data_IF_992489840752
#
_entry.id   IF_992489840752
#
_cell.length_a   1.000
_cell.length_b   1.000
_cell.length_c   1.000
_cell.angle_alpha   90.00
_cell.angle_beta   90.00
_cell.angle_gamma   90.00
#
_symmetry.space_group_name_H-M   'P 1'
#
loop_
_entity.id
_entity.type
_entity.pdbx_description
1 polymer ?
#
# COMPACT_ATOMS: atom_id res chain seq x y z
N UNK A 1 -3.54 -13.35 -4.57
CA UNK A 1 -3.92 -12.94 -2.92
C UNK A 1 -3.14 -14.16 -2.23
N UNK A 2 -2.72 -15.51 -2.67
CA UNK A 2 -2.52 -16.36 -2.06
C UNK A 2 -0.96 -16.30 -2.02
N UNK A 3 -0.04 -15.42 -2.35
CA UNK A 3 1.48 -14.95 -2.31
C UNK A 3 0.97 -13.75 -1.20
N UNK A 4 0.14 -12.70 -1.33
CA UNK A 4 0.03 -11.77 -1.23
C UNK A 4 -1.35 -11.09 -0.55
N UNK A 5 -1.96 -11.76 0.69
CA UNK A 5 -3.11 -11.95 1.24
C UNK A 5 -3.53 -10.14 1.40
N UNK A 6 -2.27 -9.61 1.89
CA UNK A 6 -2.30 -7.97 2.57
C UNK A 6 -1.42 -7.01 2.25
N UNK A 7 -1.32 -5.96 2.05
CA UNK A 7 -0.85 -5.06 1.20
C UNK A 7 -0.90 -3.72 1.83
N UNK A 8 0.25 -3.07 1.99
CA UNK A 8 0.37 -1.78 2.43
C UNK A 8 0.39 -0.54 1.31
N UNK A 9 0.26 0.91 0.93
CA UNK A 9 0.51 1.75 0.24
C UNK A 9 0.82 2.63 0.91
N UNK A 10 2.24 3.45 0.80
CA UNK A 10 2.46 4.71 1.13
C UNK A 10 2.68 5.91 0.72
N UNK A 11 2.16 6.55 0.31
CA UNK A 11 1.76 7.45 -0.91
C UNK A 11 1.74 7.24 -1.63
N UNK A 12 1.11 6.02 -2.31
CA UNK A 12 0.58 5.47 -3.03
C UNK A 12 -0.02 6.41 -4.54
N UNK A 13 0.07 6.09 -5.66
CA UNK A 13 -0.77 6.56 -6.70
C UNK A 13 -1.60 4.80 -7.13
N UNK A 14 -2.89 4.85 -7.17
CA UNK A 14 -4.14 4.47 -7.33
C UNK A 14 -3.94 4.23 -8.99
N UNK A 15 -3.43 5.12 -9.53
CA UNK A 15 -3.33 5.02 -11.40
C UNK A 15 -2.27 4.80 -11.60
N UNK A 16 -1.92 4.12 -12.84
CA UNK A 16 -0.98 3.81 -13.63
C UNK A 16 -0.17 5.47 -14.18
N UNK A 17 0.18 6.22 -13.68
CA UNK A 17 0.36 7.48 -14.01
C UNK A 17 1.89 7.64 -15.32
N UNK A 18 1.87 8.15 -15.70
CA UNK A 18 2.95 8.73 -16.58
C UNK A 18 3.50 10.18 -15.85
N UNK A 19 4.74 10.32 -15.35
CA UNK A 19 5.75 11.49 -15.18
C UNK A 19 7.18 11.79 -15.47
N UNK A 20 7.24 12.95 -14.96
CA UNK A 20 8.54 13.65 -15.92
C UNK A 20 9.97 12.55 -15.10
N UNK A 21 10.01 11.63 -14.53
CA UNK A 21 10.97 11.07 -13.74
C UNK A 21 11.27 10.00 -14.31
N UNK A 22 9.86 8.83 -14.39
CA UNK A 22 9.58 7.99 -14.48
C UNK A 22 9.95 7.44 -16.17
N UNK A 23 8.63 8.48 -16.95
CA UNK A 23 8.43 8.75 -18.35
C UNK A 23 7.39 7.60 -18.50
N UNK A 24 7.85 6.64 -19.32
CA UNK A 24 6.45 5.74 -19.86
C UNK A 24 6.96 4.08 -19.88
N UNK A 25 6.74 3.72 -18.98
CA UNK A 25 6.61 2.67 -18.27
C UNK A 25 5.92 1.76 -19.20
N UNK A 26 4.90 1.78 -19.71
CA UNK A 26 3.95 0.84 -20.14
C UNK A 26 4.03 1.42 -21.70
N UNK A 27 5.56 1.42 -22.47
CA UNK A 27 5.48 1.57 -23.70
C UNK A 27 4.77 1.86 -24.58
N UNK A 28 3.81 2.99 -24.43
CA UNK A 28 2.71 3.69 -25.16
C UNK A 28 1.24 2.14 -25.19
N UNK A 29 1.50 1.57 -24.59
CA UNK A 29 0.52 0.48 -24.27
C UNK A 29 -0.64 0.64 -22.93
N UNK A 30 -1.53 0.72 -24.06
CA UNK A 30 -2.84 1.49 -22.86
C UNK A 30 -3.14 -0.10 -22.10
N UNK A 31 -3.19 -1.34 -22.72
CA UNK A 31 -3.85 -2.34 -21.88
C UNK A 31 -2.91 -2.99 -20.77
N UNK A 32 -1.24 -2.52 -20.99
CA UNK A 32 -0.65 -3.01 -20.01
C UNK A 32 -0.42 -1.41 -19.12
N UNK A 33 -0.63 -0.35 -19.61
CA UNK A 33 -1.24 0.75 -18.36
C UNK A 33 -2.11 0.32 -17.18
N UNK A 34 -3.26 -0.09 -18.18
CA UNK A 34 -4.47 -0.55 -17.60
C UNK A 34 -4.33 -1.61 -16.66
N UNK A 35 -3.67 -2.78 -16.69
CA UNK A 35 -3.12 -4.04 -16.27
C UNK A 35 -1.94 -3.25 -14.51
N UNK A 36 -1.97 -1.93 -14.79
CA UNK A 36 -1.30 -1.60 -13.63
C UNK A 36 -1.52 -0.48 -12.90
N UNK A 37 -2.84 -0.48 -13.46
CA UNK A 37 -3.92 0.55 -12.33
C UNK A 37 -4.75 -0.05 -11.70
N UNK A 38 -4.27 0.48 -10.19
CA UNK A 38 -5.08 -0.61 -8.94
C UNK A 38 -6.54 -0.25 -9.14
N UNK A 39 -6.72 1.01 -9.75
CA UNK A 39 -7.61 1.78 -9.95
C UNK A 39 -9.03 1.37 -10.98
N UNK A 40 -7.96 1.07 -12.37
CA UNK A 40 -8.82 0.45 -13.16
C UNK A 40 -9.02 -1.53 -13.12
N UNK A 41 -8.34 -1.87 -12.48
CA UNK A 41 -8.43 -3.28 -12.14
C UNK A 41 -9.50 -2.95 -11.07
N UNK A 42 -9.64 -2.44 -9.79
CA UNK A 42 -10.69 -2.80 -8.96
C UNK A 42 -12.28 -2.49 -10.07
N UNK A 43 -11.74 -1.40 -10.79
CA UNK A 43 -13.13 -1.18 -11.50
C UNK A 43 -13.72 -2.09 -12.73
N UNK A 44 -12.74 -3.04 -13.39
CA UNK A 44 -12.93 -3.78 -14.70
C UNK A 44 -12.31 -5.32 -14.33
N UNK A 45 -11.80 -5.64 -13.37
CA UNK A 45 -11.73 -6.94 -13.28
C UNK A 45 -12.33 -7.28 -11.77
N UNK A 46 -12.35 -8.99 -11.93
CA UNK A 46 -13.08 -9.53 -10.47
C UNK A 46 -11.58 -9.19 -9.37
N UNK A 47 -12.19 -8.63 -8.28
CA UNK A 47 -11.78 -8.05 -7.34
C UNK A 47 -11.42 -9.64 -6.50
N UNK A 48 -9.93 -9.71 -5.91
CA UNK A 48 -9.63 -10.88 -5.38
C UNK A 48 -10.02 -10.64 -3.58
N UNK A 49 -10.29 -11.41 -2.76
CA UNK A 49 -10.90 -11.20 -1.50
C UNK A 49 -8.94 -10.58 -0.84
N UNK A 50 -8.86 -9.73 -0.47
CA UNK A 50 -7.38 -9.20 0.01
C UNK A 50 -7.87 -7.80 0.97
N UNK A 51 -6.61 -7.39 1.77
CA UNK A 51 -6.72 -6.31 2.58
C UNK A 51 -5.60 -5.38 1.80
N UNK A 52 -6.06 -3.63 2.22
CA UNK A 52 -5.47 -3.02 1.97
C UNK A 52 -5.20 -1.78 2.70
N UNK A 53 -3.93 -1.53 3.15
CA UNK A 53 -3.69 -0.57 3.80
C UNK A 53 -3.09 0.38 3.04
N UNK A 54 -3.62 1.98 3.38
CA UNK A 54 -3.47 3.05 2.37
C UNK A 54 -2.81 4.08 2.91
N UNK A 55 -1.58 4.67 3.66
CA UNK A 55 -1.14 6.04 4.21
C UNK A 55 -1.53 6.97 2.96
N UNK A 56 -1.80 8.40 3.57
CA UNK A 56 -1.73 9.62 2.60
C UNK A 56 -1.48 10.91 3.66
N UNK A 57 -0.94 11.72 3.53
CA UNK A 57 -1.01 13.22 4.15
C UNK A 57 -1.72 14.01 3.38
N UNK A 58 -3.05 14.70 3.96
CA UNK A 58 -3.76 15.81 3.71
C UNK A 58 -3.34 16.89 2.53
N UNK A 59 -1.83 16.96 3.27
CA UNK A 59 -1.34 17.84 2.60
C UNK A 59 -0.44 17.49 0.45
N UNK A 60 -0.65 16.20 1.31
CA UNK A 60 -0.22 15.79 -0.05
C UNK A 60 -1.05 15.85 -1.41
N UNK A 61 -0.05 17.05 -2.02
CA UNK A 61 -1.18 17.09 -3.38
C UNK A 61 -1.28 15.97 -4.47
N UNK A 62 -1.05 14.74 -4.56
CA UNK A 62 -0.48 13.98 -5.23
C UNK A 62 -1.22 12.75 -4.50
N UNK A 63 -1.24 11.98 -3.60
CA UNK A 63 -1.46 10.72 -3.25
C UNK A 63 -2.74 10.81 -2.67
N UNK A 64 -3.23 12.24 -2.09
CA UNK A 64 -4.23 12.04 -1.00
C UNK A 64 -5.47 12.17 -1.90
N UNK A 65 -5.46 13.11 -3.22
CA UNK A 65 -6.61 13.01 -4.06
C UNK A 65 -6.55 11.18 -4.97
N UNK A 66 -5.35 10.89 -5.40
CA UNK A 66 -5.56 9.15 -6.15
C UNK A 66 -6.49 8.62 -5.20
N UNK A 67 -5.44 8.13 -3.62
CA UNK A 67 -6.08 7.51 -2.83
C UNK A 67 -8.07 8.18 -2.39
N UNK A 68 -8.51 8.70 -2.52
CA UNK A 68 -9.71 9.50 -2.37
C UNK A 68 -10.55 9.12 -3.60
N UNK A 69 -10.03 9.02 -4.88
CA UNK A 69 -10.61 8.11 -5.98
C UNK A 69 -10.48 6.68 -5.92
N UNK A 70 -9.57 6.38 -5.83
CA UNK A 70 -9.78 4.43 -5.07
C UNK A 70 -10.73 4.22 -4.21
N UNK A 71 -10.88 4.75 -3.21
CA UNK A 71 -12.08 4.58 -2.53
C UNK A 71 -13.22 4.78 -2.82
N UNK A 72 -13.51 5.96 -3.72
CA UNK A 72 -14.89 6.03 -4.55
C UNK A 72 -15.25 4.15 -5.35
N UNK A 73 -14.01 3.72 -5.71
CA UNK A 73 -14.36 2.66 -6.22
C UNK A 73 -14.28 1.03 -5.48
N UNK A 74 -13.32 1.25 -4.72
CA UNK A 74 -13.37 0.07 -3.62
C UNK A 74 -14.29 -0.21 -3.07
N UNK A 75 -14.73 -1.62 -3.28
CA UNK A 75 -15.67 -2.98 -3.09
C UNK A 75 -15.39 -4.18 -2.69
N UNK A 76 -15.65 -4.75 -1.86
CA UNK A 76 -15.84 -6.12 -1.36
C UNK A 76 -15.51 -7.11 -2.74
N UNK A 77 -14.46 -8.25 -2.71
CA UNK A 77 -14.30 -8.72 -1.48
C UNK A 77 -12.59 -8.00 -1.17
N UNK A 78 -12.69 -6.68 -1.71
CA UNK A 78 -11.02 -6.04 -0.86
C UNK A 78 -11.84 -5.57 -0.17
N UNK A 79 -10.84 -5.41 0.98
CA UNK A 79 -11.13 -4.37 2.43
C UNK A 79 -9.58 -3.61 1.98
N UNK A 80 -9.67 -2.10 2.35
CA UNK A 80 -9.25 -1.19 1.93
C UNK A 80 -9.38 -0.50 3.95
N UNK A 81 -8.09 -0.21 4.52
CA UNK A 81 -7.93 0.58 5.98
C UNK A 81 -7.47 1.96 5.40
N UNK A 82 -7.52 3.21 6.19
CA UNK A 82 -6.82 3.84 5.78
C UNK A 82 -5.95 4.94 6.66
N UNK A 83 -4.75 4.92 6.60
CA UNK A 83 -3.93 6.43 7.63
C UNK A 83 -3.92 7.51 6.79
N UNK A 84 -4.92 8.16 7.60
CA UNK A 84 -4.86 9.58 6.80
C UNK A 84 -4.17 10.91 7.86
N UNK A 85 -3.03 11.73 7.48
CA UNK A 85 -2.07 12.07 8.53
C UNK A 85 -2.55 13.57 8.08
N UNK A 86 -3.06 14.52 8.39
CA UNK A 86 -3.51 15.84 9.03
C UNK A 86 -2.43 16.49 8.26
N UNK A 87 -1.07 16.86 8.26
CA UNK A 87 -0.03 17.41 7.89
C UNK A 87 1.28 16.38 7.35
N UNK A 88 1.84 17.18 6.04
CA UNK A 88 3.39 16.30 5.64
C UNK A 88 2.99 16.73 4.58
N UNK A 89 3.75 15.22 3.88
CA UNK A 89 3.47 15.50 2.67
C UNK A 89 3.89 14.04 1.99
N UNK A 90 4.46 14.36 0.45
CA UNK A 90 5.35 12.74 -0.53
C UNK A 90 6.67 12.94 -0.31
N UNK A 91 6.45 12.86 1.32
CA UNK A 91 8.29 12.15 1.40
C UNK A 91 8.81 11.03 2.88
N UNK A 92 9.98 10.71 2.63
CA UNK A 92 9.96 10.01 3.93
C UNK A 92 10.19 10.47 5.42
N UNK A 93 10.11 11.33 5.73
CA UNK A 93 9.60 11.78 7.15
C UNK A 93 7.84 11.82 7.30
N UNK A 94 7.53 12.00 6.26
CA UNK A 94 6.04 11.76 6.64
C UNK A 94 5.31 10.27 6.49
N UNK A 95 6.29 9.65 5.79
CA UNK A 95 5.85 7.62 5.94
C UNK A 95 6.47 7.39 6.89
N UNK A 96 8.01 7.91 7.62
CA UNK A 96 8.44 7.74 8.58
C UNK A 96 8.12 7.29 9.76
N UNK A 97 6.78 8.40 9.86
CA UNK A 97 6.18 9.52 11.05
C UNK A 97 4.92 7.94 10.80
N UNK A 98 4.23 7.00 9.89
CA UNK A 98 3.68 6.27 9.87
C UNK A 98 3.51 4.58 9.76
N UNK A 99 4.93 4.42 10.01
CA UNK A 99 5.47 3.24 10.70
C UNK A 99 5.31 2.87 11.10
N UNK A 100 4.78 3.11 12.81
CA UNK A 100 4.75 2.05 13.83
C UNK A 100 3.28 1.69 13.57
N UNK A 101 2.22 2.34 13.10
CA UNK A 101 0.98 1.86 12.72
C UNK A 101 0.89 1.01 11.73
N UNK A 102 1.74 1.13 10.76
CA UNK A 102 2.15 0.32 9.18
C UNK A 102 2.46 -1.28 10.03
N UNK A 103 3.42 -1.20 10.65
CA UNK A 103 3.91 -2.38 11.55
C UNK A 103 2.91 -3.22 12.13
N UNK A 104 2.49 -2.43 13.31
CA UNK A 104 1.29 -3.14 13.85
C UNK A 104 -0.07 -3.50 12.97
N UNK A 105 -0.58 -2.86 11.75
CA UNK A 105 -1.14 -2.95 11.21
C UNK A 105 -1.16 -5.02 9.96
N UNK A 106 0.20 -4.25 9.98
CA UNK A 106 0.62 -5.48 9.17
C UNK A 106 1.22 -6.81 9.96
N UNK A 107 1.51 -6.81 11.42
CA UNK A 107 2.05 -7.61 12.62
C UNK A 107 0.03 -8.29 12.54
N UNK A 108 -0.73 -7.49 12.92
CA UNK A 108 -2.10 -8.49 13.34
C UNK A 108 -2.94 -9.02 11.89
N UNK A 109 -2.07 -8.71 10.93
CA UNK A 109 -2.57 -9.91 9.92
C UNK A 109 -1.03 -11.08 9.13
N UNK A 110 -0.35 -10.75 9.68
CA UNK A 110 0.96 -12.06 9.56
C UNK A 110 0.20 -13.32 10.38
N UNK A 111 -0.26 -14.72 9.56
CA UNK A 111 0.28 -15.86 10.79
C UNK A 111 1.44 -15.85 10.71
N UNK A 112 1.75 -16.41 12.04
CA UNK A 112 3.01 -17.00 12.45
C UNK A 112 2.93 -18.07 11.75
N UNK A 113 4.33 -18.09 10.97
CA UNK A 113 4.95 -18.88 10.20
C UNK A 113 5.39 -20.03 10.96
N UNK A 114 5.41 -21.28 10.89
CA UNK A 114 5.94 -21.99 11.75
C UNK A 114 7.06 -21.95 12.04
N UNK A 115 7.29 -21.57 13.80
CA UNK A 115 8.27 -21.19 14.59
C UNK A 115 9.66 -22.09 14.29
N UNK A 116 10.69 -21.50 13.50
CA UNK A 116 11.82 -22.18 13.28
C UNK A 116 13.00 -21.37 13.77
N UNK A 117 12.91 -20.89 14.75
CA UNK A 117 14.06 -20.65 15.94
C UNK A 117 13.65 -21.52 17.11
N UNK A 118 14.88 -21.91 17.42
CA UNK A 118 15.29 -22.63 18.78
C UNK A 118 15.21 -21.57 19.88
N UNK A 119 15.03 -21.85 20.64
CA UNK A 119 14.19 -20.64 22.31
C UNK A 119 15.65 -19.92 22.73
N UNK A 120 16.82 -20.30 21.78
CA UNK A 120 17.97 -19.76 22.57
C UNK A 120 18.86 -18.94 21.83
N UNK A 121 18.48 -18.31 21.00
CA UNK A 121 19.22 -16.98 20.44
C UNK A 121 18.64 -15.56 20.63
N UNK A 122 18.51 -14.78 21.93
CA UNK A 122 18.67 -13.35 21.97
C UNK A 122 18.69 -12.99 23.31
N UNK A 123 20.05 -13.21 23.98
CA UNK A 123 20.57 -12.78 24.95
C UNK A 123 21.14 -11.36 24.32
N UNK A 124 20.47 -10.55 24.66
CA UNK A 124 20.81 -9.47 24.72
C UNK A 124 22.06 -8.46 25.52
N UNK A 125 23.25 -9.25 25.01
CA UNK A 125 23.99 -8.17 26.23
C UNK A 125 25.04 -7.09 25.70
N UNK A 126 23.88 -5.85 26.99
CA UNK A 126 24.92 -4.77 26.27
C UNK A 126 25.80 -4.65 27.66
N UNK A 127 27.53 -3.74 27.11
CA UNK A 127 28.39 -3.84 27.53
C UNK A 127 28.21 -2.62 28.07
#
# INVERSE_FOLDING_TARGET
PSLYASAVALAGYFEAIKDSTTGDLWGGSRAFRDLNSPYWLVTHRPVPRSDLLAFASRQDATSYPSLQRFLQVAHAPLQVSTLIARSGGHNLTSIGAALPEVLDWIGARLTPGPSSLPAAALALRTQ
#
